data_IF_444205805243
#
_entry.id   IF_444205805243
#
_cell.length_a   1.000
_cell.length_b   1.000
_cell.length_c   1.000
_cell.angle_alpha   90.00
_cell.angle_beta   90.00
_cell.angle_gamma   90.00
#
_symmetry.space_group_name_H-M   'P 1'
#
loop_
_entity.id
_entity.type
_entity.pdbx_description
1 polymer ?
#
# COMPACT_ATOMS: atom_id res chain seq x y z
N UNK A 1 12.48 12.64 9.25
CA UNK A 1 13.67 11.96 8.37
C UNK A 1 12.96 10.52 8.52
N UNK A 2 11.97 10.67 8.19
CA UNK A 2 10.93 8.92 7.93
C UNK A 2 11.54 8.34 6.51
N UNK A 3 11.63 6.75 6.87
CA UNK A 3 11.63 6.10 5.61
C UNK A 3 13.49 6.37 4.99
N UNK A 4 14.33 7.07 5.78
CA UNK A 4 15.64 6.75 5.96
C UNK A 4 16.47 5.39 5.53
N UNK A 5 16.69 4.95 4.52
CA UNK A 5 17.49 3.87 4.36
C UNK A 5 16.27 2.40 4.27
N UNK A 6 15.08 3.03 3.93
CA UNK A 6 13.64 2.09 3.65
C UNK A 6 14.30 1.55 2.64
N UNK A 7 14.86 0.05 2.33
CA UNK A 7 15.10 -0.63 1.32
C UNK A 7 13.86 -1.97 0.91
N UNK A 8 13.09 -2.10 2.08
CA UNK A 8 12.22 -3.82 2.08
C UNK A 8 10.63 -3.33 2.50
N UNK A 9 10.06 -3.86 2.41
CA UNK A 9 8.67 -3.95 3.06
C UNK A 9 7.54 -2.56 2.80
N UNK A 10 6.41 -2.50 3.29
CA UNK A 10 5.80 -1.02 2.44
C UNK A 10 5.00 -0.29 4.06
N UNK A 11 4.76 0.69 4.25
CA UNK A 11 4.28 1.36 5.63
C UNK A 11 2.97 2.33 4.79
N UNK A 12 2.21 2.11 6.44
CA UNK A 12 1.16 3.33 5.70
C UNK A 12 1.01 4.52 7.14
N UNK A 13 1.00 5.59 6.52
CA UNK A 13 1.35 6.47 7.55
C UNK A 13 -0.32 7.49 7.69
N UNK A 14 -0.88 7.52 8.31
CA UNK A 14 -2.15 8.46 8.96
C UNK A 14 -1.43 10.14 8.80
N UNK A 15 -1.65 10.60 7.50
CA UNK A 15 -1.59 11.98 7.57
C UNK A 15 -2.61 12.98 7.97
N UNK A 16 -2.86 13.35 9.37
CA UNK A 16 -4.22 13.79 9.76
C UNK A 16 -3.40 15.03 9.12
N UNK A 17 -2.80 15.96 9.08
CA UNK A 17 -2.06 17.43 8.73
C UNK A 17 -1.96 17.38 6.95
N UNK A 18 -1.88 16.36 6.74
CA UNK A 18 -0.79 16.64 5.07
C UNK A 18 0.21 17.30 5.07
N UNK A 19 0.33 17.26 6.17
CA UNK A 19 2.23 17.41 6.18
C UNK A 19 3.88 16.54 6.31
N UNK A 20 3.28 14.93 6.15
CA UNK A 20 4.16 13.91 6.33
C UNK A 20 4.84 13.50 4.94
N UNK A 21 4.85 14.38 3.88
CA UNK A 21 5.88 14.31 2.79
C UNK A 21 6.99 15.32 2.91
N UNK A 22 6.88 16.24 3.84
CA UNK A 22 8.04 17.29 4.16
C UNK A 22 8.92 16.30 4.96
N UNK A 23 8.36 15.59 6.43
CA UNK A 23 9.15 14.51 6.69
C UNK A 23 9.41 13.28 6.57
N UNK A 24 9.30 12.80 5.10
CA UNK A 24 9.07 11.90 4.78
C UNK A 24 10.73 11.86 3.75
N UNK A 25 12.20 10.77 4.13
CA UNK A 25 13.03 11.24 3.48
C UNK A 25 12.77 10.18 1.81
N UNK A 26 12.92 10.85 0.73
CA UNK A 26 11.93 10.16 -0.41
C UNK A 26 13.18 9.69 -1.48
N UNK A 27 14.17 9.96 -1.04
CA UNK A 27 15.44 9.04 -1.63
C UNK A 27 15.46 7.99 -2.53
N UNK A 28 14.53 7.19 -1.37
CA UNK A 28 14.59 5.21 -1.64
C UNK A 28 12.98 5.00 -2.09
N UNK A 29 12.30 6.05 -1.73
CA UNK A 29 10.82 5.52 -1.10
C UNK A 29 10.02 6.16 -2.13
N UNK A 30 8.67 6.16 -2.61
CA UNK A 30 7.79 7.29 -3.08
C UNK A 30 6.46 7.15 -2.02
N UNK A 31 5.86 8.04 -2.19
CA UNK A 31 4.45 7.99 -1.21
C UNK A 31 3.41 8.21 -2.42
N UNK A 32 2.21 7.32 -2.20
CA UNK A 32 1.53 7.12 -2.97
C UNK A 32 -0.33 6.83 -2.03
N UNK A 33 -1.08 7.66 -2.76
CA UNK A 33 -2.05 7.33 -2.27
C UNK A 33 -2.99 5.88 -1.75
N UNK A 34 -3.40 5.42 -0.64
CA UNK A 34 -4.37 4.43 -0.89
C UNK A 34 -5.32 4.42 -1.65
N UNK A 35 -4.72 3.28 -2.78
CA UNK A 35 -5.88 3.37 -3.83
C UNK A 35 -6.22 2.07 -4.33
N UNK A 36 -5.33 0.96 -3.93
CA UNK A 36 -5.84 -0.62 -3.57
C UNK A 36 -6.79 -1.50 -2.52
N UNK A 37 -7.47 -1.88 -3.19
CA UNK A 37 -8.44 -2.46 -2.62
C UNK A 37 -8.01 -3.34 -0.72
N UNK A 38 -6.99 -4.31 -1.39
CA UNK A 38 -5.69 -4.88 -0.36
C UNK A 38 -5.27 -4.05 0.65
N UNK A 39 -4.83 -3.11 -0.31
CA UNK A 39 -4.19 -2.57 1.72
C UNK A 39 -5.30 -1.33 2.03
N UNK A 40 -6.50 -1.59 1.60
CA UNK A 40 -7.05 -0.94 2.41
C UNK A 40 -7.63 -1.84 3.50
N UNK A 41 -8.52 -2.76 3.15
CA UNK A 41 -8.33 -4.19 3.78
C UNK A 41 -7.52 -4.36 4.74
N UNK A 42 -6.38 -4.65 4.43
CA UNK A 42 -4.98 -4.77 5.32
C UNK A 42 -4.92 -3.20 6.50
N UNK A 43 -5.05 -2.28 5.74
CA UNK A 43 -5.01 -0.85 7.36
C UNK A 43 -6.23 -1.18 7.94
N UNK A 44 -7.13 -1.50 7.75
CA UNK A 44 -8.74 -1.64 8.52
C UNK A 44 -8.54 -2.44 9.05
N UNK A 45 -8.11 -3.99 8.50
CA UNK A 45 -8.20 -5.20 9.98
C UNK A 45 -6.82 -4.89 10.97
N UNK A 46 -5.62 -4.19 10.59
CA UNK A 46 -4.69 -3.61 11.58
C UNK A 46 -5.16 -2.39 12.65
N UNK A 47 -6.11 -1.40 12.02
CA UNK A 47 -6.83 -0.56 12.90
C UNK A 47 -8.07 -1.44 13.61
N UNK A 48 -8.52 -2.13 13.29
CA UNK A 48 -9.31 -3.15 14.23
C UNK A 48 -8.52 -3.99 15.43
N UNK A 49 -7.29 -4.46 15.30
CA UNK A 49 -6.36 -5.09 15.97
C UNK A 49 -6.06 -4.08 16.53
N UNK A 50 -5.51 -3.61 16.57
CA UNK A 50 -5.09 -2.12 17.19
C UNK A 50 -5.89 -2.07 18.23
N UNK A 51 -7.43 -1.23 18.15
CA UNK A 51 -8.14 -1.08 19.01
C UNK A 51 -8.22 -2.12 20.03
N UNK A 52 -8.40 -3.29 19.30
CA UNK A 52 -8.42 -4.17 20.34
C UNK A 52 -7.79 -4.71 21.31
N UNK A 53 -6.62 -4.37 21.26
CA UNK A 53 -5.56 -4.30 21.64
C UNK A 53 -5.12 -3.44 22.84
N UNK A 54 -5.44 -2.05 22.29
CA UNK A 54 -4.80 -0.85 23.28
C UNK A 54 -6.14 -0.06 23.37
N UNK A 55 -7.11 -0.39 22.99
CA UNK A 55 -8.39 0.54 23.49
C UNK A 55 -8.13 1.83 22.82
N UNK A 56 -7.61 2.32 21.46
CA UNK A 56 -7.38 3.54 20.97
C UNK A 56 -8.42 4.01 20.95
N UNK A 57 -8.78 4.99 20.69
CA UNK A 57 -10.17 6.37 20.69
C UNK A 57 -9.70 7.23 19.48
N UNK A 58 -8.68 7.17 19.08
CA UNK A 58 -7.96 7.83 17.67
C UNK A 58 -8.44 6.29 16.52
N UNK A 59 -8.00 5.61 16.55
CA UNK A 59 -8.17 4.17 15.64
C UNK A 59 -9.87 4.07 15.79
N UNK A 60 -10.18 4.12 16.78
CA UNK A 60 -11.45 3.26 16.85
C UNK A 60 -12.47 4.46 16.04
N UNK A 61 -11.67 6.03 15.99
CA UNK A 61 -12.51 7.07 15.59
C UNK A 61 -12.20 6.99 14.02
N UNK A 62 -11.02 6.85 13.41
CA UNK A 62 -10.51 6.47 12.29
C UNK A 62 -11.79 5.42 11.31
N UNK A 63 -11.72 4.28 12.17
CA UNK A 63 -12.62 3.04 11.86
C UNK A 63 -14.31 3.61 11.79
N UNK A 64 -14.57 4.46 12.84
CA UNK A 64 -16.22 4.83 12.43
C UNK A 64 -16.23 5.84 11.13
N UNK A 65 -15.54 6.62 10.98
CA UNK A 65 -15.22 7.48 9.78
C UNK A 65 -14.52 6.78 8.52
N UNK A 66 -14.58 5.67 8.37
CA UNK A 66 -13.49 5.19 7.44
C UNK A 66 -13.42 5.84 6.21
N UNK A 67 -14.74 6.03 5.35
CA UNK A 67 -14.44 6.64 4.35
C UNK A 67 -13.75 7.90 3.64
N UNK A 68 -14.09 8.60 5.11
CA UNK A 68 -13.52 10.10 5.12
C UNK A 68 -12.11 10.13 5.21
N UNK A 69 -11.87 9.52 6.38
CA UNK A 69 -10.54 9.32 7.38
C UNK A 69 -9.21 8.51 5.88
N UNK A 70 -9.79 7.62 5.32
CA UNK A 70 -8.83 6.63 4.27
C UNK A 70 -8.66 7.25 3.65
N UNK A 71 -8.48 8.76 3.34
CA UNK A 71 -7.80 9.49 2.67
C UNK A 71 -6.49 10.63 2.62
N UNK A 72 -6.80 10.34 4.09
CA UNK A 72 -5.55 10.93 5.00
C UNK A 72 -4.18 9.85 4.97
N UNK A 73 -4.47 8.54 4.84
CA UNK A 73 -3.35 7.81 4.44
C UNK A 73 -2.44 7.87 3.39
N UNK A 74 -1.32 7.54 3.55
CA UNK A 74 -0.45 7.70 2.75
C UNK A 74 0.37 6.16 3.00
N UNK A 75 0.65 5.57 1.52
CA UNK A 75 1.46 4.43 1.49
C UNK A 75 2.90 5.00 1.18
N UNK A 76 3.83 4.40 1.76
CA UNK A 76 5.03 4.34 1.76
C UNK A 76 5.62 3.26 1.19
N UNK A 77 6.38 3.10 -0.23
CA UNK A 77 6.89 1.94 -0.94
C UNK A 77 8.29 2.31 -1.20
N UNK A 78 8.89 1.42 -0.65
CA UNK A 78 10.53 1.48 -1.45
C UNK A 78 10.51 1.29 -3.09
N UNK A 79 11.36 2.03 -3.54
CA UNK A 79 11.37 2.14 -5.14
C UNK A 79 11.67 0.51 -5.30
N UNK A 80 12.58 0.21 -4.94
CA UNK A 80 13.30 -1.06 -5.43
C UNK A 80 12.20 -2.65 -5.10
N UNK A 81 11.73 -2.04 -3.81
CA UNK A 81 10.66 -3.40 -3.67
C UNK A 81 9.97 -3.43 -4.62
N UNK A 82 9.37 -2.38 -4.57
CA UNK A 82 8.13 -2.50 -6.22
C UNK A 82 8.45 -2.56 -7.04
N UNK A 83 9.97 -2.87 -7.90
CA UNK A 83 10.17 -3.25 -8.89
C UNK A 83 10.17 -4.69 -8.72
N UNK A 84 10.72 -5.63 -7.71
CA UNK A 84 10.59 -6.92 -7.19
C UNK A 84 9.30 -7.51 -7.62
N UNK A 85 8.49 -6.92 -6.35
CA UNK A 85 6.72 -7.12 -6.24
C UNK A 85 6.32 -7.29 -7.72
N UNK A 86 6.32 -6.17 -8.95
CA UNK A 86 5.96 -5.98 -10.24
C UNK A 86 6.70 -7.10 -11.13
N UNK A 87 7.90 -7.42 -10.90
CA UNK A 87 8.41 -8.65 -11.82
C UNK A 87 7.72 -9.92 -11.02
N UNK A 88 7.83 -10.02 -10.21
CA UNK A 88 7.07 -11.10 -9.31
C UNK A 88 5.43 -11.34 -9.61
N UNK A 89 4.85 -10.36 -9.70
CA UNK A 89 3.53 -10.41 -10.89
C UNK A 89 3.03 -10.39 -12.24
N UNK A 90 4.49 -10.07 -12.35
CA UNK A 90 4.66 -10.22 -14.75
C UNK A 90 4.82 -11.77 -14.64
N UNK A 91 5.93 -12.63 -13.93
CA UNK A 91 6.06 -13.59 -14.13
C UNK A 91 5.22 -14.67 -13.99
N UNK A 92 4.20 -14.23 -12.99
CA UNK A 92 3.34 -15.40 -12.18
C UNK A 92 1.81 -15.22 -12.84
N UNK A 93 2.18 -14.47 -14.07
CA UNK A 93 0.79 -14.29 -15.04
C UNK A 93 0.78 -15.28 -15.68
N UNK A 94 -0.28 -16.69 -16.20
CA UNK A 94 0.05 -17.44 -17.43
C UNK A 94 0.12 -16.65 -18.32
N UNK A 95 1.06 -16.85 -19.43
CA UNK A 95 1.04 -17.02 -21.34
C UNK A 95 -0.18 -17.41 -21.59
N UNK A 96 -0.81 -16.31 -22.62
CA UNK A 96 -1.53 -16.76 -23.33
C UNK A 96 -1.22 -17.86 -24.50
N UNK A 97 -1.27 -19.02 -24.13
CA UNK A 97 -0.92 -20.52 -24.80
C UNK A 97 -1.76 -20.54 -25.83
N UNK A 98 -2.04 -19.55 -27.07
CA UNK A 98 -2.71 -19.75 -28.10
C UNK A 98 -2.14 -19.84 -29.18
N UNK A 99 -0.99 -20.35 -29.57
CA UNK A 99 -0.79 -20.62 -31.25
C UNK A 99 -1.95 -20.97 -31.85
N UNK A 100 -2.98 -19.94 -32.67
CA UNK A 100 -3.56 -19.99 -33.51
C UNK A 100 -2.69 -20.91 -34.34
N UNK A 101 -2.73 -22.72 -34.62
CA UNK A 101 -2.10 -23.40 -35.68
C UNK A 101 -2.68 -23.27 -36.63
N UNK A 102 -2.53 -22.79 -37.95
CA UNK A 102 -3.13 -22.55 -39.29
C UNK A 102 -4.14 -24.39 -39.99
N UNK A 103 -4.90 -23.95 -40.30
CA UNK A 103 -5.49 -25.21 -40.98
C UNK A 103 -6.75 -24.62 -41.47
N UNK A 104 -6.94 -24.38 -42.42
CA UNK A 104 -6.70 -24.65 -44.11
C UNK A 104 -8.06 -25.00 -44.32
N UNK A 105 -7.72 -24.21 -46.18
CA UNK A 105 -8.81 -23.99 -47.35
C UNK A 105 -9.64 -23.18 -47.02
#
# INVERSE_FOLDING_TARGET
NFAAGMSGGMAFVFDKDRSFAARCNRQMVDLEPMVDESDLWLVFAMLEDHVRNTESVLAQRILDNWELMVSRFVKVMPIEYRKVLQQKRAASRPTPTGRARILGR
#
